data_IF_017750809444
#
_entry.id   IF_017750809444
#
_cell.length_a   1.000
_cell.length_b   1.000
_cell.length_c   1.000
_cell.angle_alpha   90.00
_cell.angle_beta   90.00
_cell.angle_gamma   90.00
#
_symmetry.space_group_name_H-M   'P 1'
#
loop_
_entity.id
_entity.type
_entity.pdbx_description
1 polymer ?
#
# COMPACT_ATOMS: atom_id res chain seq x y z
N UNK A 1 -11.32 52.28 -42.30
CA UNK A 1 -10.91 51.02 -42.57
C UNK A 1 -9.60 50.55 -41.92
N UNK A 2 -10.29 48.61 -41.70
CA UNK A 2 -9.34 47.66 -41.17
C UNK A 2 -7.95 47.48 -40.79
N UNK A 3 -7.84 46.94 -39.91
CA UNK A 3 -8.25 46.42 -38.57
C UNK A 3 -7.61 46.15 -37.41
N UNK A 4 -8.05 46.12 -35.98
CA UNK A 4 -7.63 45.66 -35.11
C UNK A 4 -7.45 43.97 -34.79
N UNK A 5 -6.07 43.82 -34.81
CA UNK A 5 -5.09 42.94 -34.02
C UNK A 5 -5.87 42.02 -33.23
N UNK A 6 -6.30 41.49 -32.98
CA UNK A 6 -6.53 40.58 -31.94
C UNK A 6 -5.35 39.43 -31.90
N UNK A 7 -4.53 39.47 -30.53
CA UNK A 7 -3.89 38.57 -29.96
C UNK A 7 -4.54 37.20 -29.26
N UNK A 8 -5.34 36.62 -30.13
CA UNK A 8 -5.94 35.23 -29.49
C UNK A 8 -4.62 34.40 -28.92
N UNK A 9 -5.15 34.65 -27.64
CA UNK A 9 -3.68 33.84 -26.88
C UNK A 9 -4.58 33.12 -26.17
N UNK A 10 -4.23 31.79 -26.75
CA UNK A 10 -4.59 30.56 -26.85
C UNK A 10 -3.89 29.94 -25.36
N UNK A 11 -4.67 30.50 -24.22
CA UNK A 11 -4.35 29.59 -23.11
C UNK A 11 -4.61 27.91 -23.19
N UNK A 12 -3.31 27.74 -23.13
CA UNK A 12 -2.73 26.13 -23.05
C UNK A 12 -2.94 25.73 -21.93
N UNK A 13 -3.96 25.58 -21.19
CA UNK A 13 -4.15 25.01 -19.98
C UNK A 13 -3.43 23.53 -19.82
N UNK A 14 -2.21 23.94 -18.87
CA UNK A 14 -1.48 22.85 -19.00
C UNK A 14 -1.82 22.10 -17.52
N UNK A 15 -2.52 21.31 -17.90
CA UNK A 15 -3.46 20.80 -16.42
C UNK A 15 -2.16 19.50 -16.38
N UNK A 16 -0.74 20.31 -15.67
CA UNK A 16 0.10 18.75 -14.59
C UNK A 16 -1.00 18.85 -13.80
N UNK A 17 -1.30 17.29 -13.65
CA UNK A 17 -2.32 16.63 -13.19
C UNK A 17 -1.21 16.35 -11.75
N UNK A 18 -0.77 17.08 -10.69
CA UNK A 18 -0.71 16.26 -9.52
C UNK A 18 -1.48 15.59 -9.47
N UNK A 19 -1.22 14.34 -9.50
CA UNK A 19 -1.13 13.29 -8.23
C UNK A 19 -1.33 13.37 -7.22
N UNK A 20 -2.67 13.75 -6.43
CA UNK A 20 -2.40 14.64 -5.11
C UNK A 20 -2.31 13.97 -4.15
N UNK A 21 -1.14 13.63 -3.30
CA UNK A 21 -0.45 12.71 -2.58
C UNK A 21 -1.51 12.20 -1.45
N UNK A 22 -2.21 13.03 -0.86
CA UNK A 22 -3.85 13.48 0.09
C UNK A 22 -4.75 11.70 -0.53
N UNK A 23 -4.45 11.04 -1.87
CA UNK A 23 -4.90 9.62 -1.95
C UNK A 23 -4.70 8.47 -1.82
N UNK A 24 -2.87 8.57 -1.50
CA UNK A 24 -2.27 7.34 -1.17
C UNK A 24 -2.59 7.28 0.73
N UNK A 25 -2.52 8.36 0.89
CA UNK A 25 -2.56 8.17 2.61
C UNK A 25 -3.68 7.78 3.24
N UNK A 26 -4.42 7.37 2.72
CA UNK A 26 -5.93 6.65 2.64
C UNK A 26 -6.67 4.96 2.83
N UNK A 27 -5.41 4.74 2.47
CA UNK A 27 -5.62 3.02 2.07
C UNK A 27 -4.60 2.34 2.40
N UNK A 28 -4.72 1.03 2.06
CA UNK A 28 -3.99 -0.13 2.69
C UNK A 28 -3.21 -0.32 1.25
N UNK A 29 -4.15 -0.28 -0.02
CA UNK A 29 -3.25 -0.23 -1.57
C UNK A 29 -3.87 1.10 -1.95
N UNK A 30 -3.37 1.93 -2.93
CA UNK A 30 -4.20 3.13 -3.63
C UNK A 30 -3.56 2.21 -5.06
N UNK A 31 -4.05 2.84 -5.79
CA UNK A 31 -3.96 3.10 -7.29
C UNK A 31 -4.85 3.44 -8.55
N UNK A 32 -4.13 3.98 -9.54
CA UNK A 32 -4.24 5.55 -10.17
C UNK A 32 -4.80 5.28 -11.12
N UNK A 33 -5.74 4.05 -11.67
CA UNK A 33 -5.88 3.87 -13.29
C UNK A 33 -6.73 4.69 -13.90
N UNK A 34 -8.24 5.09 -13.38
CA UNK A 34 -8.78 6.27 -13.92
C UNK A 34 -7.57 7.53 -14.42
N UNK A 35 -6.85 8.41 -13.24
CA UNK A 35 -6.29 9.61 -13.42
C UNK A 35 -5.08 8.70 -14.82
N UNK A 36 -4.54 7.43 -14.82
CA UNK A 36 -3.70 7.60 -15.57
C UNK A 36 -4.05 6.64 -17.28
N UNK A 37 -5.35 6.82 -17.39
CA UNK A 37 -6.23 6.35 -18.86
C UNK A 37 -6.49 7.58 -19.10
N UNK A 38 -6.93 8.84 -18.35
CA UNK A 38 -7.09 10.29 -18.55
C UNK A 38 -5.55 11.07 -19.06
N UNK A 39 -4.43 10.56 -18.91
CA UNK A 39 -3.18 10.89 -19.43
C UNK A 39 -2.35 9.84 -20.53
N UNK A 40 -3.44 9.05 -20.90
CA UNK A 40 -3.20 7.51 -21.98
C UNK A 40 -1.10 7.20 -20.90
N UNK A 41 -1.37 7.13 -19.92
CA UNK A 41 -0.06 6.44 -18.83
C UNK A 41 -0.12 5.48 -19.06
N UNK A 42 -2.00 5.19 -18.69
CA UNK A 42 -1.96 3.17 -18.17
C UNK A 42 -2.04 2.45 -19.79
N UNK A 43 -2.13 2.56 -20.98
CA UNK A 43 -2.05 2.28 -22.15
C UNK A 43 -0.28 2.26 -22.70
N UNK A 44 0.44 3.01 -22.19
CA UNK A 44 2.22 2.90 -21.86
C UNK A 44 2.45 1.97 -21.14
N UNK A 45 2.23 1.85 -19.51
CA UNK A 45 2.19 0.63 -19.15
C UNK A 45 2.07 -0.60 -19.00
N UNK A 46 0.70 -0.64 -19.84
CA UNK A 46 0.53 -2.27 -20.26
C UNK A 46 1.63 -2.48 -21.21
N UNK A 47 1.99 -2.06 -21.67
CA UNK A 47 2.80 -2.19 -22.78
C UNK A 47 4.63 -2.45 -22.26
N UNK A 48 4.42 -2.22 -20.83
CA UNK A 48 6.40 -2.67 -20.39
C UNK A 48 6.06 -3.84 -19.66
N UNK A 49 7.15 -4.41 -19.01
CA UNK A 49 7.52 -5.84 -18.43
C UNK A 49 7.68 -4.42 -16.67
N UNK A 50 7.11 -5.39 -16.14
CA UNK A 50 7.07 -4.98 -14.47
C UNK A 50 7.91 -5.41 -13.72
N UNK A 51 9.05 -4.92 -13.55
CA UNK A 51 10.34 -5.40 -12.46
C UNK A 51 9.78 -5.52 -11.09
N UNK A 52 9.45 -6.56 -10.18
CA UNK A 52 10.03 -6.65 -8.95
C UNK A 52 10.73 -6.47 -8.15
N UNK A 53 11.36 -6.12 -6.91
CA UNK A 53 12.14 -6.01 -6.16
C UNK A 53 11.75 -6.60 -4.77
N UNK A 54 12.50 -7.38 -4.15
CA UNK A 54 12.16 -7.87 -2.43
C UNK A 54 13.30 -7.39 -1.94
N UNK A 55 13.50 -7.57 -0.51
CA UNK A 55 14.25 -7.17 0.64
C UNK A 55 15.46 -8.59 0.43
N UNK A 56 16.84 -8.26 0.61
CA UNK A 56 17.67 -9.68 0.45
C UNK A 56 17.53 -11.12 1.27
N UNK A 57 16.29 -10.59 2.42
CA UNK A 57 16.16 -12.34 3.25
C UNK A 57 14.77 -12.45 2.17
N UNK A 58 13.70 -11.66 1.45
CA UNK A 58 12.87 -12.35 1.06
C UNK A 58 13.31 -13.05 -0.28
N UNK A 59 14.66 -13.57 -0.53
CA UNK A 59 15.10 -13.91 -2.02
C UNK A 59 15.05 -15.97 -1.37
N UNK A 60 15.42 -15.54 -0.12
CA UNK A 60 15.14 -17.10 0.37
C UNK A 60 13.97 -17.69 -0.14
N UNK A 61 12.77 -17.22 0.22
CA UNK A 61 11.36 -17.30 -0.20
C UNK A 61 11.17 -17.25 -1.31
N UNK A 62 11.88 -16.75 -2.26
CA UNK A 62 11.53 -16.29 -4.07
C UNK A 62 10.77 -16.93 -4.79
N UNK A 63 9.93 -18.36 -4.33
CA UNK A 63 9.19 -19.21 -5.18
C UNK A 63 7.52 -18.62 -4.39
N UNK A 64 7.76 -18.78 -2.84
CA UNK A 64 6.57 -18.27 -2.69
C UNK A 64 5.83 -17.03 -3.40
N UNK A 65 6.24 -15.67 -3.48
CA UNK A 65 6.58 -14.38 -3.72
C UNK A 65 6.07 -14.47 -5.31
N UNK A 66 7.03 -15.46 -5.91
CA UNK A 66 6.63 -15.66 -7.41
C UNK A 66 5.16 -16.40 -7.68
N UNK A 67 5.03 -17.59 -6.62
CA UNK A 67 3.64 -18.11 -6.86
C UNK A 67 2.21 -16.84 -6.82
N UNK A 68 2.64 -16.06 -5.69
CA UNK A 68 1.82 -14.58 -5.15
C UNK A 68 1.57 -13.47 -6.55
N UNK A 69 2.48 -13.54 -7.17
CA UNK A 69 2.83 -12.91 -8.13
C UNK A 69 2.09 -13.32 -9.37
N UNK A 70 2.40 -14.38 -9.99
CA UNK A 70 1.53 -15.51 -10.99
C UNK A 70 0.13 -15.59 -10.48
N UNK A 71 -0.32 -15.94 -9.48
CA UNK A 71 -1.87 -15.66 -8.84
C UNK A 71 -2.56 -14.78 -9.86
N UNK A 72 -2.07 -13.58 -9.24
CA UNK A 72 -2.60 -12.19 -9.37
C UNK A 72 -2.43 -11.12 -10.34
N UNK A 73 -0.98 -10.88 -10.67
CA UNK A 73 -0.30 -10.18 -11.77
C UNK A 73 -0.80 -10.62 -13.03
N UNK A 74 -1.32 -9.95 -13.87
CA UNK A 74 -1.58 -10.45 -15.37
C UNK A 74 -2.09 -9.28 -16.51
N UNK A 75 -1.84 -7.79 -15.57
CA UNK A 75 -1.48 -6.57 -16.70
C UNK A 75 -0.41 -6.51 -17.64
N UNK A 76 0.63 -7.27 -17.02
CA UNK A 76 2.23 -6.78 -17.51
C UNK A 76 2.64 -8.76 -17.66
N UNK A 77 3.45 -8.74 -18.91
CA UNK A 77 4.96 -9.55 -18.53
C UNK A 77 5.43 -8.64 -16.99
N UNK A 78 6.51 -9.98 -16.62
CA UNK A 78 6.90 -9.53 -15.09
C UNK A 78 8.58 -10.17 -15.40
N UNK A 79 8.82 -9.78 -14.58
CA UNK A 79 10.71 -10.27 -13.81
C UNK A 79 10.45 -9.83 -12.59
N UNK A 80 11.36 -10.76 -11.47
CA UNK A 80 11.58 -10.56 -10.45
C UNK A 80 13.22 -10.27 -10.87
N UNK A 81 13.88 -8.87 -10.02
CA UNK A 81 15.06 -8.67 -10.14
C UNK A 81 15.65 -8.02 -8.72
N UNK A 82 17.00 -8.14 -8.93
CA UNK A 82 17.83 -7.54 -7.09
C UNK A 82 17.83 -6.23 -7.01
N UNK A 83 17.62 -5.73 -5.90
CA UNK A 83 18.00 -4.04 -5.51
C UNK A 83 18.97 -3.67 -6.47
N UNK A 84 20.17 -4.76 -6.43
CA UNK A 84 21.20 -3.89 -7.26
C UNK A 84 21.18 -3.63 -8.76
N UNK A 85 20.09 -4.04 -9.36
CA UNK A 85 20.37 -4.25 -10.81
C UNK A 85 19.05 -3.10 -11.04
N UNK A 86 18.07 -2.40 -10.01
CA UNK A 86 17.48 -1.52 -10.05
C UNK A 86 18.07 -0.06 -11.23
N UNK A 87 19.07 0.52 -11.01
CA UNK A 87 19.93 1.12 -11.59
C UNK A 87 20.20 0.72 -13.06
N UNK A 88 20.40 -0.09 -13.32
CA UNK A 88 19.86 -0.45 -15.04
C UNK A 88 18.66 -0.31 -15.75
N UNK A 89 17.37 -0.51 -15.17
CA UNK A 89 16.93 -0.01 -15.26
C UNK A 89 15.51 1.27 -15.42
N UNK A 90 16.11 1.87 -14.93
CA UNK A 90 15.74 3.46 -14.13
C UNK A 90 15.60 4.44 -14.67
N UNK A 91 16.36 4.37 -16.03
CA UNK A 91 16.29 4.90 -17.68
C UNK A 91 15.55 4.35 -18.61
N UNK A 92 15.01 3.50 -18.67
CA UNK A 92 14.52 2.45 -19.84
C UNK A 92 12.94 2.74 -19.92
N UNK A 93 12.28 2.81 -20.70
CA UNK A 93 11.10 3.68 -20.84
C UNK A 93 10.35 2.01 -21.45
N UNK A 94 10.82 1.09 -21.26
CA UNK A 94 10.03 -0.27 -21.06
C UNK A 94 9.73 -0.93 -20.17
N UNK A 95 10.11 -0.44 -19.18
CA UNK A 95 9.77 -1.06 -17.83
C UNK A 95 9.08 0.02 -16.79
N UNK A 96 8.24 -0.90 -15.93
CA UNK A 96 7.78 -0.24 -14.95
C UNK A 96 8.34 -1.04 -13.61
N UNK A 97 8.46 -0.69 -12.41
CA UNK A 97 9.10 -1.14 -11.28
C UNK A 97 7.88 -1.01 -10.08
N UNK A 98 8.46 -2.47 -9.40
CA UNK A 98 7.79 -2.06 -7.82
C UNK A 98 9.07 -2.41 -6.60
N UNK A 99 8.99 -1.72 -6.20
CA UNK A 99 10.05 -1.09 -4.97
C UNK A 99 10.10 -0.21 -3.81
N UNK A 100 10.16 -0.50 -2.51
CA UNK A 100 10.36 0.30 -1.78
C UNK A 100 10.43 1.68 -1.70
N UNK A 101 9.42 2.65 -1.18
CA UNK A 101 9.87 3.54 -0.95
C UNK A 101 9.50 4.80 -0.07
N UNK A 102 10.06 6.21 0.47
CA UNK A 102 9.12 6.63 1.38
C UNK A 102 8.91 8.19 0.56
N UNK A 103 8.04 8.71 1.75
CA UNK A 103 7.84 9.79 1.43
C UNK A 103 7.21 10.76 2.22
N UNK A 104 7.11 11.89 2.91
CA UNK A 104 6.51 12.77 3.81
C UNK A 104 5.68 13.59 3.41
N UNK A 105 4.18 13.51 4.21
CA UNK A 105 3.22 14.55 3.61
C UNK A 105 3.45 15.40 5.14
N UNK A 106 3.07 16.51 4.28
CA UNK A 106 3.21 17.77 5.51
C UNK A 106 1.61 18.33 5.56
N UNK A 107 1.75 18.59 6.64
CA UNK A 107 0.53 19.35 6.73
C UNK A 107 0.61 20.57 7.47
N UNK A 108 -0.58 21.70 8.06
CA UNK A 108 0.10 22.41 9.09
C UNK A 108 0.25 22.17 10.18
N UNK A 109 -0.13 21.05 10.47
CA UNK A 109 -0.29 20.52 11.87
C UNK A 109 0.15 19.27 12.51
N UNK A 110 0.72 18.44 11.04
CA UNK A 110 1.12 17.31 11.43
C UNK A 110 2.36 16.61 10.25
N UNK A 111 3.15 15.98 10.26
CA UNK A 111 4.29 15.32 9.86
C UNK A 111 3.96 13.96 9.62
N UNK A 112 3.66 13.44 8.53
CA UNK A 112 3.27 12.06 8.33
C UNK A 112 4.46 11.23 7.23
N UNK A 113 4.95 10.49 8.08
CA UNK A 113 6.38 9.77 7.18
C UNK A 113 5.47 8.18 6.81
N UNK A 114 5.26 8.20 5.24
CA UNK A 114 4.66 7.16 4.27
C UNK A 114 5.83 6.08 4.46
N UNK A 115 5.76 4.82 4.31
CA UNK A 115 6.63 3.84 3.71
C UNK A 115 5.57 3.25 2.77
N UNK A 116 6.27 3.05 1.91
CA UNK A 116 5.72 2.36 0.67
C UNK A 116 6.30 0.90 -0.01
N UNK A 117 5.26 0.40 -0.52
CA UNK A 117 6.30 -0.61 -1.82
C UNK A 117 5.43 0.24 -3.05
N UNK A 118 5.80 1.02 -3.43
CA UNK A 118 5.16 1.09 -4.79
C UNK A 118 5.59 0.88 -6.54
N UNK A 119 4.94 0.89 -7.19
CA UNK A 119 4.32 0.56 -8.49
C UNK A 119 5.02 1.47 -9.11
N UNK A 120 5.87 1.73 -9.80
CA UNK A 120 6.10 3.22 -10.81
C UNK A 120 6.27 2.77 -12.45
N UNK A 121 5.76 3.89 -13.17
CA UNK A 121 5.94 3.94 -14.70
C UNK A 121 7.52 5.02 -14.78
N UNK A 122 8.28 4.43 -15.65
CA UNK A 122 9.50 5.31 -16.04
C UNK A 122 9.75 5.76 -17.17
N UNK A 123 8.77 7.26 -17.20
CA UNK A 123 9.07 7.50 -18.98
C UNK A 123 10.51 8.53 -18.97
N UNK A 124 11.60 8.51 -19.92
CA UNK A 124 12.32 9.42 -19.99
C UNK A 124 12.17 11.01 -20.52
N UNK A 125 12.23 11.82 -19.80
CA UNK A 125 11.98 13.39 -19.29
C UNK A 125 12.91 13.65 -20.58
N UNK A 126 12.27 15.07 -21.26
CA UNK A 126 12.79 15.71 -22.10
C UNK A 126 13.99 16.51 -21.48
N UNK A 127 14.27 16.43 -20.91
CA UNK A 127 15.83 17.28 -20.27
C UNK A 127 16.31 15.43 -20.20
N UNK A 128 17.52 15.57 -20.70
CA UNK A 128 18.84 14.41 -20.86
C UNK A 128 18.66 13.98 -18.97
N UNK A 129 19.13 12.79 -18.69
CA UNK A 129 19.37 12.01 -17.36
C UNK A 129 18.41 12.45 -16.59
N UNK A 130 17.36 13.08 -16.41
CA UNK A 130 15.70 13.18 -15.43
C UNK A 130 15.29 12.37 -16.10
N UNK A 131 14.31 11.62 -14.99
CA UNK A 131 13.55 10.58 -15.27
C UNK A 131 12.26 11.36 -14.72
N UNK A 132 11.44 10.78 -15.30
CA UNK A 132 10.06 10.93 -14.91
C UNK A 132 9.73 9.84 -14.33
N UNK A 133 9.40 10.19 -13.13
CA UNK A 133 8.42 8.65 -12.27
C UNK A 133 7.04 9.12 -12.11
N UNK A 134 5.67 8.27 -12.39
CA UNK A 134 4.65 8.29 -12.42
C UNK A 134 4.69 6.84 -11.51
N UNK A 135 4.00 7.18 -10.38
CA UNK A 135 2.99 6.50 -9.25
C UNK A 135 1.32 6.28 -9.83
N UNK A 136 1.68 4.50 -10.50
CA UNK A 136 0.63 3.73 -10.70
C UNK A 136 -0.23 3.16 -9.37
N UNK A 137 0.37 2.61 -8.76
CA UNK A 137 -0.02 1.91 -7.06
C UNK A 137 1.27 2.19 -6.32
N UNK A 138 0.50 2.17 -5.01
CA UNK A 138 0.96 2.18 -3.82
C UNK A 138 0.61 1.13 -2.52
N UNK A 139 1.39 0.43 -2.00
CA UNK A 139 0.94 -0.29 -0.70
C UNK A 139 1.62 0.44 0.47
N UNK A 140 0.85 0.78 1.44
CA UNK A 140 1.37 1.06 2.37
C UNK A 140 2.01 -0.20 3.69
N UNK A 141 3.20 -0.08 4.19
CA UNK A 141 3.98 -1.04 4.73
C UNK A 141 4.07 -0.37 6.78
N UNK A 142 3.87 -1.23 7.04
CA UNK A 142 4.02 -1.14 8.81
C UNK A 142 5.45 -1.30 8.77
N UNK A 143 6.71 -0.43 8.90
CA UNK A 143 7.78 -0.67 9.60
C UNK A 143 7.94 -0.95 11.26
N UNK A 144 9.02 -1.57 11.40
CA UNK A 144 9.44 -1.35 12.79
C UNK A 144 9.73 0.28 13.17
N UNK A 145 9.93 0.52 14.39
CA UNK A 145 10.08 1.89 14.57
C UNK A 145 11.63 2.42 14.37
N UNK A 146 12.75 1.52 14.21
CA UNK A 146 14.25 1.86 14.23
C UNK A 146 13.81 2.78 12.52
N UNK A 147 13.39 2.08 11.48
CA UNK A 147 13.07 2.38 10.20
C UNK A 147 12.23 3.91 10.05
N UNK A 148 11.33 3.99 10.59
CA UNK A 148 10.23 4.83 10.88
C UNK A 148 11.01 6.26 11.57
N UNK A 149 11.72 6.13 11.80
CA UNK A 149 12.78 7.19 12.79
C UNK A 149 13.70 7.62 12.10
N UNK A 150 14.35 6.68 11.32
CA UNK A 150 15.45 6.95 10.14
C UNK A 150 14.68 7.88 9.08
N UNK A 151 13.85 7.58 8.16
CA UNK A 151 13.33 7.92 7.34
C UNK A 151 12.29 9.77 7.82
N UNK A 152 11.90 9.43 8.72
CA UNK A 152 11.49 11.03 9.92
C UNK A 152 13.12 11.96 9.55
N UNK A 153 14.02 11.47 10.53
CA UNK A 153 15.14 12.29 10.54
C UNK A 153 15.75 13.06 9.46
N UNK A 154 15.73 12.17 8.36
CA UNK A 154 16.62 11.97 7.12
C UNK A 154 15.97 13.20 5.87
N UNK A 155 14.40 12.72 6.44
CA UNK A 155 13.59 14.03 5.26
C UNK A 155 13.70 15.49 6.26
N UNK A 156 13.79 15.53 7.58
CA UNK A 156 13.61 16.43 8.48
C UNK A 156 15.20 17.47 7.93
N UNK A 157 16.00 16.85 7.91
CA UNK A 157 17.54 17.26 8.19
C UNK A 157 18.94 17.80 6.89
N UNK A 158 17.80 17.10 6.11
CA UNK A 158 18.50 16.82 4.53
C UNK A 158 17.94 16.91 3.22
N UNK A 159 16.26 16.88 2.96
CA UNK A 159 15.51 17.17 1.94
C UNK A 159 15.82 15.97 0.95
N UNK A 160 15.25 16.11 -0.27
CA UNK A 160 15.42 14.75 -1.04
C UNK A 160 16.21 14.81 -1.73
N UNK A 161 17.70 14.62 -1.21
CA UNK A 161 18.80 14.60 -1.72
C UNK A 161 19.51 13.10 -2.06
N UNK A 162 19.88 12.68 -3.49
CA UNK A 162 19.89 11.61 -4.12
C UNK A 162 20.32 10.74 -3.30
N UNK A 163 21.59 10.66 -2.23
CA UNK A 163 22.51 9.98 -1.77
C UNK A 163 21.56 9.82 -0.61
N UNK A 164 20.83 10.10 0.20
CA UNK A 164 19.88 10.24 1.43
C UNK A 164 18.63 8.89 0.41
N UNK A 165 18.00 9.28 -0.45
CA UNK A 165 17.27 8.53 -1.05
C UNK A 165 18.02 6.85 -0.95
N UNK A 166 19.27 6.61 -1.55
CA UNK A 166 20.06 5.85 -1.61
C UNK A 166 20.03 5.03 -0.03
N UNK A 167 20.62 5.99 0.90
CA UNK A 167 20.82 5.75 1.85
C UNK A 167 19.36 4.60 2.88
N UNK A 168 18.70 5.17 2.35
CA UNK A 168 16.64 4.72 3.11
C UNK A 168 16.90 3.76 2.16
N UNK A 169 16.48 3.44 0.83
CA UNK A 169 16.53 2.50 -0.04
C UNK A 169 17.47 1.24 1.12
N UNK A 170 18.72 1.31 0.76
CA UNK A 170 19.62 0.40 1.49
C UNK A 170 19.17 -0.03 2.77
N UNK A 171 18.79 0.94 3.40
CA UNK A 171 17.83 0.05 4.90
C UNK A 171 16.46 -0.51 4.11
N UNK A 172 15.74 -0.18 3.37
CA UNK A 172 14.77 -1.30 3.27
C UNK A 172 15.12 -1.91 2.94
N UNK A 173 15.73 -2.33 2.03
CA UNK A 173 16.29 -3.85 1.40
C UNK A 173 16.99 -4.41 2.28
N UNK A 174 17.97 -4.30 3.15
CA UNK A 174 19.04 -4.96 4.34
C UNK A 174 18.33 -4.94 6.01
N UNK A 175 17.64 -4.43 6.06
CA UNK A 175 17.51 -3.88 7.56
C UNK A 175 16.03 -3.72 8.27
N UNK A 176 15.58 -2.80 7.44
CA UNK A 176 13.98 -3.06 7.81
C UNK A 176 13.23 -4.02 7.69
N UNK A 177 12.18 -4.01 9.40
CA UNK A 177 11.34 -5.02 9.20
C UNK A 177 10.03 -4.39 8.84
N UNK A 178 9.17 -5.31 7.71
CA UNK A 178 7.53 -4.49 7.58
C UNK A 178 7.05 -5.87 8.27
N UNK A 179 5.88 -5.55 9.21
CA UNK A 179 4.96 -6.63 9.89
C UNK A 179 3.93 -6.71 8.95
N UNK A 180 3.20 -5.73 7.72
CA UNK A 180 2.14 -6.42 6.75
C UNK A 180 3.10 -6.89 5.73
N UNK A 181 4.18 -7.08 5.87
CA UNK A 181 4.99 -7.66 4.25
C UNK A 181 4.84 -9.09 4.27
N UNK A 182 4.42 -9.96 3.54
CA UNK A 182 4.74 -11.42 3.25
C UNK A 182 4.13 -11.76 2.11
N UNK A 183 4.61 -12.92 1.30
CA UNK A 183 4.30 -13.72 -0.18
C UNK A 183 2.38 -13.31 -0.36
N UNK A 184 2.33 -14.01 1.18
CA UNK A 184 0.27 -13.94 0.95
C UNK A 184 0.04 -12.60 1.29
N UNK A 185 0.00 -12.07 1.98
CA UNK A 185 -0.17 -10.17 1.93
C UNK A 185 -0.03 -10.10 0.80
N UNK A 186 1.24 -10.07 0.04
CA UNK A 186 1.57 -9.21 -1.59
C UNK A 186 0.44 -10.03 -2.65
N UNK A 187 0.33 -11.21 -1.87
CA UNK A 187 -1.02 -11.92 -3.06
C UNK A 187 -2.48 -10.66 -3.09
N UNK A 188 -2.75 -10.89 -1.86
CA UNK A 188 -3.68 -9.35 -1.82
C UNK A 188 -3.55 -8.16 -2.15
N UNK A 189 -2.52 -7.90 -2.15
CA UNK A 189 -2.33 -6.34 -2.47
C UNK A 189 -2.35 -6.61 -3.96
N UNK A 190 -1.40 -7.06 -4.60
CA UNK A 190 -1.31 -7.58 -5.79
C UNK A 190 -2.87 -7.38 -6.96
N UNK A 191 -3.48 -8.21 -6.02
CA UNK A 191 -5.09 -8.46 -6.28
C UNK A 191 -5.60 -7.35 -6.83
N UNK A 192 -5.69 -6.04 -5.64
CA UNK A 192 -6.38 -4.81 -5.64
C UNK A 192 -5.90 -4.48 -7.02
N UNK A 193 -4.54 -4.07 -6.85
CA UNK A 193 -3.32 -3.17 -7.67
C UNK A 193 -4.00 -3.67 -9.41
N UNK A 194 -3.70 -4.89 -9.79
CA UNK A 194 -4.34 -5.51 -11.07
C UNK A 194 -6.00 -5.29 -11.61
N UNK A 195 -6.51 -5.80 -10.19
CA UNK A 195 -8.09 -5.34 -11.10
C UNK A 195 -8.70 -4.00 -11.07
N UNK A 196 -8.07 -3.15 -10.01
CA UNK A 196 -8.10 -1.86 -10.22
C UNK A 196 -7.62 -1.10 -11.53
N UNK A 197 -6.56 -1.06 -11.70
CA UNK A 197 -5.28 -0.88 -12.71
C UNK A 197 -6.43 -1.35 -14.19
N UNK A 198 -6.49 -2.62 -14.15
CA UNK A 198 -7.24 -3.37 -15.20
C UNK A 198 -8.83 -2.89 -15.85
N UNK A 199 -9.50 -2.48 -14.18
CA UNK A 199 -10.53 -1.87 -14.45
C UNK A 199 -10.94 0.05 -14.92
N UNK A 200 -9.27 0.50 -14.84
CA UNK A 200 -9.38 1.67 -14.97
C UNK A 200 -9.66 2.86 -14.15
N UNK A 201 -10.12 1.46 -13.16
CA UNK A 201 -10.44 2.74 -11.57
C UNK A 201 -9.04 3.43 -10.80
N UNK A 202 -9.54 4.13 -9.89
CA UNK A 202 -9.12 4.74 -8.89
C UNK A 202 -9.47 3.96 -8.05
N UNK A 203 -8.28 3.88 -6.62
CA UNK A 203 -8.70 3.70 -5.72
C UNK A 203 -9.51 4.97 -5.03
N UNK A 204 -10.88 4.83 -5.16
CA UNK A 204 -11.63 6.04 -4.02
C UNK A 204 -12.05 4.85 -3.35
N UNK A 205 -11.04 4.77 -2.54
CA UNK A 205 -11.67 3.63 -1.31
C UNK A 205 -11.55 5.44 -0.43
N UNK A 206 -12.98 6.05 -0.06
CA UNK A 206 -13.79 6.89 1.09
C UNK A 206 -12.93 5.61 1.89
N UNK A 207 -12.31 6.78 3.73
CA UNK A 207 -12.09 6.43 4.73
C UNK A 207 -12.51 5.31 5.35
N UNK A 208 -13.48 4.34 4.64
CA UNK A 208 -14.33 2.99 4.93
C UNK A 208 -14.36 2.04 3.40
N UNK A 209 -14.42 0.98 3.66
CA UNK A 209 -15.28 0.14 2.69
C UNK A 209 -15.01 -1.06 3.34
N UNK A 210 -16.53 -1.41 2.53
CA UNK A 210 -16.76 -2.61 3.39
C UNK A 210 -17.77 -3.75 1.91
N UNK A 211 -17.63 -5.05 1.93
CA UNK A 211 -18.15 -5.92 1.22
C UNK A 211 -19.40 -6.40 1.39
N UNK A 212 -20.26 -6.06 1.38
CA UNK A 212 -21.87 -6.13 1.81
C UNK A 212 -22.32 -7.51 1.71
N UNK A 213 -21.52 -8.60 0.87
CA UNK A 213 -22.22 -9.55 0.91
C UNK A 213 -21.06 -11.11 1.60
N UNK A 214 -19.55 -10.52 1.94
CA UNK A 214 -18.73 -11.46 2.14
C UNK A 214 -18.42 -11.38 3.77
N UNK A 215 -18.56 -9.68 4.02
CA UNK A 215 -18.04 -9.31 5.72
C UNK A 215 -19.12 -9.85 6.35
N UNK A 216 -20.21 -10.16 6.11
CA UNK A 216 -21.56 -10.61 6.86
C UNK A 216 -20.86 -12.24 7.42
N UNK A 217 -20.17 -13.11 6.43
CA UNK A 217 -19.65 -14.10 6.65
C UNK A 217 -18.74 -14.46 7.87
N UNK A 218 -17.89 -13.09 8.49
CA UNK A 218 -17.30 -13.33 9.70
C UNK A 218 -17.89 -13.48 10.56
N UNK A 219 -19.46 -13.29 10.93
CA UNK A 219 -20.35 -13.93 12.19
C UNK A 219 -20.25 -15.42 12.36
N UNK A 220 -19.58 -16.24 10.83
CA UNK A 220 -19.29 -17.68 11.11
C UNK A 220 -18.30 -18.45 11.53
N UNK A 221 -17.57 -17.46 10.85
CA UNK A 221 -16.41 -17.98 10.21
C UNK A 221 -15.07 -17.07 11.27
N UNK A 222 -14.09 -17.66 10.91
CA UNK A 222 -13.01 -17.84 12.13
C UNK A 222 -12.38 -16.15 11.46
N UNK A 223 -11.79 -15.57 11.76
CA UNK A 223 -11.16 -13.88 11.68
C UNK A 223 -9.57 -13.99 12.37
N UNK A 224 -8.53 -13.98 11.16
CA UNK A 224 -7.58 -15.05 11.70
C UNK A 224 -6.67 -13.24 12.12
N UNK A 225 -5.82 -13.22 13.02
CA UNK A 225 -5.58 -11.62 13.31
C UNK A 225 -3.85 -12.14 13.31
N UNK A 226 -3.21 -11.69 12.73
CA UNK A 226 -1.46 -11.22 13.23
C UNK A 226 -1.06 -11.50 14.25
N UNK A 227 0.00 -12.03 15.22
CA UNK A 227 0.53 -11.59 16.70
C UNK A 227 1.38 -9.99 16.23
N UNK A 228 1.51 -9.80 15.75
CA UNK A 228 2.13 -8.19 15.37
C UNK A 228 1.29 -7.59 16.09
N UNK A 229 0.45 -7.91 15.74
CA UNK A 229 -1.04 -6.67 16.08
C UNK A 229 -1.49 -6.81 17.87
N UNK A 230 -0.95 -8.20 18.40
CA UNK A 230 -0.95 -8.52 19.40
C UNK A 230 0.16 -8.00 20.49
N UNK A 231 1.24 -7.95 19.91
CA UNK A 231 2.70 -7.45 20.48
C UNK A 231 2.58 -5.79 20.67
N UNK A 232 1.85 -5.18 19.24
CA UNK A 232 2.21 -3.53 19.53
C UNK A 232 0.95 -3.09 20.39
N UNK A 233 -0.28 -4.21 20.73
CA UNK A 233 -1.17 -4.15 21.68
C UNK A 233 -0.79 -4.13 23.04
N UNK A 234 -0.15 -4.90 23.83
CA UNK A 234 0.51 -5.49 24.88
C UNK A 234 1.58 -4.99 25.32
N UNK A 235 2.69 -4.51 24.01
CA UNK A 235 3.37 -3.50 24.88
C UNK A 235 3.26 -2.20 25.18
N UNK A 236 1.52 -1.86 24.87
CA UNK A 236 1.26 -0.28 25.90
C UNK A 236 0.01 -0.59 26.12
N UNK A 237 -0.80 -1.76 26.66
CA UNK A 237 -1.14 -1.75 27.65
C UNK A 237 -1.07 -1.10 29.20
N UNK A 238 0.03 -1.52 29.37
CA UNK A 238 0.74 -0.85 30.70
C UNK A 238 1.05 0.84 30.42
N UNK A 239 0.80 1.40 29.27
CA UNK A 239 1.08 2.92 29.37
C UNK A 239 -0.49 3.98 29.28
N UNK A 240 -1.73 3.41 28.82
CA UNK A 240 -2.86 4.14 28.79
C UNK A 240 -3.95 3.43 29.80
N UNK A 241 -4.60 4.81 30.30
CA UNK A 241 -5.82 4.34 30.70
C UNK A 241 -7.28 3.97 29.85
N UNK A 242 -7.86 3.08 30.61
CA UNK A 242 -8.97 2.51 29.36
C UNK A 242 -9.54 3.55 28.53
N UNK A 243 -10.12 3.59 27.44
CA UNK A 243 -11.02 4.32 26.42
C UNK A 243 -12.21 4.44 27.14
N UNK A 244 -12.81 5.75 27.92
CA UNK A 244 -14.10 5.74 28.13
C UNK A 244 -15.37 5.39 26.97
N UNK A 245 -15.19 4.59 26.30
CA UNK A 245 -16.02 3.95 25.70
C UNK A 245 -16.42 2.47 25.52
N UNK A 246 -16.80 2.05 26.30
CA UNK A 246 -17.43 0.39 26.25
C UNK A 246 -17.77 0.16 24.94
N UNK A 247 -17.39 -0.25 23.60
CA UNK A 247 -17.49 -0.97 22.45
C UNK A 247 -18.42 -2.30 22.71
N UNK A 248 -19.75 -2.54 22.44
CA UNK A 248 -19.87 -4.14 22.70
C UNK A 248 -18.54 -5.07 22.03
N UNK A 249 -18.29 -6.08 22.73
CA UNK A 249 -16.56 -6.63 22.32
C UNK A 249 -17.13 -7.30 20.67
N UNK A 250 -16.36 -7.32 20.11
CA UNK A 250 -16.14 -8.28 18.73
C UNK A 250 -15.90 -9.93 19.42
N UNK A 251 -17.23 -10.45 19.50
CA UNK A 251 -17.43 -11.92 19.90
C UNK A 251 -17.96 -13.41 19.02
N UNK A 252 -17.30 -12.97 18.22
CA UNK A 252 -17.41 -13.55 16.90
C UNK A 252 -16.06 -14.90 16.77
N UNK A 253 -16.10 -15.91 16.18
CA UNK A 253 -14.75 -16.55 16.20
C UNK A 253 -13.44 -15.87 15.31
N UNK A 254 -12.00 -15.82 16.43
CA UNK A 254 -11.06 -15.07 16.40
C UNK A 254 -10.08 -16.38 16.38
N UNK A 255 -9.16 -15.92 15.86
CA UNK A 255 -7.75 -16.51 16.30
C UNK A 255 -6.24 -15.68 16.04
N UNK A 256 -5.53 -15.62 17.04
CA UNK A 256 -4.36 -15.22 16.67
C UNK A 256 -3.37 -16.23 16.02
N UNK A 257 -2.55 -15.76 15.22
CA UNK A 257 -1.32 -16.66 14.48
C UNK A 257 -0.19 -15.76 14.65
N UNK A 258 0.92 -16.67 14.51
CA UNK A 258 2.38 -15.73 14.17
C UNK A 258 2.20 -15.34 12.61
N UNK A 259 3.16 -14.40 12.50
CA UNK A 259 3.02 -13.86 10.84
C UNK A 259 3.47 -15.16 9.81
N UNK A 260 4.38 -15.83 10.14
CA UNK A 260 4.43 -17.44 9.36
C UNK A 260 2.95 -18.32 8.64
N UNK A 261 2.66 -18.62 10.10
CA UNK A 261 1.94 -19.27 10.42
C UNK A 261 0.26 -18.83 9.34
N UNK A 262 0.07 -17.24 9.27
CA UNK A 262 -0.50 -16.63 8.78
C UNK A 262 -0.17 -17.11 6.96
N UNK A 263 0.45 -16.30 7.32
CA UNK A 263 1.44 -16.73 5.69
C UNK A 263 0.98 -18.08 5.09
N UNK A 264 1.38 -19.03 5.21
CA UNK A 264 1.36 -20.76 5.19
C UNK A 264 -0.09 -20.57 4.76
N UNK A 265 -1.03 -20.29 6.00
CA UNK A 265 -2.48 -20.41 5.21
C UNK A 265 -3.01 -19.49 4.40
N UNK A 266 -2.55 -18.33 4.20
CA UNK A 266 -2.82 -17.67 2.97
C UNK A 266 -2.43 -18.29 1.67
N UNK A 267 -1.46 -18.70 1.49
CA UNK A 267 -1.09 -19.37 0.57
C UNK A 267 -1.28 -20.84 -0.24
N UNK A 268 -1.89 -21.42 0.96
CA UNK A 268 -2.16 -22.60 0.77
C UNK A 268 -4.14 -22.53 0.58
N UNK A 269 -4.24 -23.00 -0.74
CA UNK A 269 -5.61 -22.91 -1.22
C UNK A 269 -6.88 -23.80 -0.55
N UNK A 270 -6.21 -25.09 0.20
CA UNK A 270 -6.89 -25.87 0.69
C UNK A 270 -8.29 -25.41 1.52
N UNK A 271 -8.14 -24.28 1.80
CA UNK A 271 -9.03 -23.72 3.05
C UNK A 271 -8.84 -22.29 2.95
N UNK A 272 -10.10 -21.52 2.14
CA UNK A 272 -9.74 -19.97 2.42
C UNK A 272 -9.84 -19.28 3.62
N UNK A 273 -9.29 -18.61 3.99
CA UNK A 273 -9.17 -17.66 5.41
C UNK A 273 -9.50 -16.36 5.17
N UNK A 274 -9.97 -15.55 6.08
CA UNK A 274 -10.56 -14.31 5.99
C UNK A 274 -9.33 -13.91 7.25
N UNK A 275 -8.81 -12.75 7.28
CA UNK A 275 -7.55 -12.17 7.52
C UNK A 275 -7.36 -10.77 7.75
N UNK A 276 -6.83 -10.12 9.26
CA UNK A 276 -6.75 -8.85 9.28
C UNK A 276 -5.24 -8.76 8.49
N UNK A 277 -5.35 -7.34 8.42
CA UNK A 277 -4.06 -6.63 7.93
C UNK A 277 -4.06 -5.19 8.63
N UNK A 278 -3.11 -5.15 9.87
CA UNK A 278 -3.14 -3.41 10.46
C UNK A 278 -1.63 -3.00 9.79
N UNK A 279 -1.95 -1.84 9.44
CA UNK A 279 -0.91 -0.49 9.00
C UNK A 279 -0.60 0.21 10.00
N UNK A 280 0.18 0.49 10.92
CA UNK A 280 0.36 1.58 11.57
C UNK A 280 1.36 2.50 10.95
N UNK A 281 1.48 3.89 11.06
CA UNK A 281 2.32 4.76 10.77
C UNK A 281 1.93 5.90 11.76
N UNK A 282 2.98 6.89 11.52
CA UNK A 282 3.43 7.90 12.82
C UNK A 282 2.04 8.61 13.07
N UNK A 283 0.99 8.80 12.69
CA UNK A 283 0.07 9.53 13.59
C UNK A 283 -1.58 8.85 12.91
N UNK A 284 -1.52 7.51 12.46
CA UNK A 284 -3.11 7.13 11.75
C UNK A 284 -2.61 5.53 11.71
N UNK A 285 -3.78 4.88 11.91
CA UNK A 285 -3.95 3.48 11.30
C UNK A 285 -4.89 2.59 10.46
N UNK A 286 -4.56 2.01 9.16
CA UNK A 286 -5.18 1.22 8.52
C UNK A 286 -5.46 -0.09 8.74
N UNK A 287 -6.78 -0.69 8.96
CA UNK A 287 -7.30 -1.69 9.37
C UNK A 287 -7.57 -2.54 8.42
N UNK A 288 -7.30 -3.47 7.73
CA UNK A 288 -7.85 -4.13 6.70
C UNK A 288 -8.56 -5.79 6.66
N UNK A 289 -9.46 -6.27 6.19
CA UNK A 289 -9.87 -7.48 6.22
C UNK A 289 -9.54 -8.08 5.21
N UNK A 290 -9.02 -9.46 4.66
CA UNK A 290 -9.17 -10.03 3.16
C UNK A 290 -9.33 -11.18 3.06
N UNK A 291 -9.88 -11.77 2.42
CA UNK A 291 -10.25 -12.95 2.28
C UNK A 291 -9.34 -13.90 0.98
N UNK A 292 -8.43 -14.96 1.13
CA UNK A 292 -7.77 -15.47 0.79
C UNK A 292 -8.33 -16.37 -0.47
N UNK A 293 -10.05 -16.44 -0.31
CA UNK A 293 -10.44 -17.32 -1.42
C UNK A 293 -10.24 -16.46 -3.04
N UNK A 294 -9.87 -15.66 -3.25
CA UNK A 294 -9.61 -14.92 -4.29
C UNK A 294 -8.83 -13.56 -3.78
N UNK A 295 -8.44 -13.30 -2.93
CA UNK A 295 -7.00 -12.29 -2.36
C UNK A 295 -7.93 -10.80 -2.42
N UNK A 296 -9.14 -11.30 -2.13
CA UNK A 296 -10.26 -9.66 -2.46
C UNK A 296 -10.06 -8.98 -1.31
N UNK A 297 -9.93 -8.02 -1.04
CA UNK A 297 -10.05 -6.95 0.58
C UNK A 297 -12.14 -6.98 0.24
N UNK A 298 -12.36 -7.37 1.78
CA UNK A 298 -13.77 -7.18 2.48
C UNK A 298 -14.15 -6.14 3.35
N UNK A 299 -12.94 -5.69 3.61
CA UNK A 299 -13.40 -4.71 4.52
C UNK A 299 -12.15 -3.60 4.70
N UNK A 300 -12.15 -2.32 4.63
CA UNK A 300 -10.68 -1.51 5.06
C UNK A 300 -11.59 -0.28 5.98
N UNK A 301 -10.65 0.45 7.28
CA UNK A 301 -11.04 1.72 7.81
C UNK A 301 -9.97 2.49 7.96
N UNK A 302 -9.98 3.72 7.51
CA UNK A 302 -8.61 4.52 7.77
C UNK A 302 -8.84 5.24 8.86
N UNK A 303 -7.99 5.06 10.12
CA UNK A 303 -8.16 6.30 11.77
C UNK A 303 -7.09 7.36 11.40
N UNK A 304 -7.58 8.48 11.21
CA UNK A 304 -7.18 9.37 11.60
C UNK A 304 -6.94 9.73 13.20
N UNK A 305 -4.98 10.18 13.24
CA UNK A 305 -4.56 10.59 14.78
C UNK A 305 -5.11 9.44 15.50
N UNK A 306 -4.89 8.02 15.63
CA UNK A 306 -5.28 6.74 16.43
C UNK A 306 -4.22 5.79 15.42
N UNK A 307 -2.89 6.05 16.07
CA UNK A 307 -2.05 4.99 15.19
C UNK A 307 -2.03 3.66 16.02
N UNK A 308 -2.60 3.60 16.98
CA UNK A 308 -2.53 2.54 17.75
C UNK A 308 -3.88 1.40 17.65
N UNK A 309 -3.83 0.34 17.51
CA UNK A 309 -4.88 -0.76 17.52
C UNK A 309 -5.42 -1.43 18.87
N UNK A 310 -6.46 -0.76 19.18
CA UNK A 310 -7.58 -1.39 19.97
C UNK A 310 -8.21 -2.57 20.04
N UNK A 311 -8.90 -3.05 20.52
CA UNK A 311 -9.79 -3.91 20.78
C UNK A 311 -11.23 -3.61 20.28
N UNK A 312 -11.27 -1.70 20.86
CA UNK A 312 -12.31 -1.48 19.76
C UNK A 312 -12.55 -1.37 18.31
N UNK A 313 -11.42 -1.18 18.30
CA UNK A 313 -11.22 -1.48 16.28
C UNK A 313 -12.00 -2.81 15.28
N UNK A 314 -11.71 -4.05 16.50
CA UNK A 314 -12.33 -5.10 16.10
C UNK A 314 -14.17 -5.17 16.26
N UNK A 315 -14.70 -4.22 17.44
CA UNK A 315 -15.76 -4.10 17.51
C UNK A 315 -16.68 -3.31 16.55
N UNK A 316 -15.53 -2.40 15.88
CA UNK A 316 -16.00 -1.43 14.63
C UNK A 316 -16.16 -2.38 13.99
N UNK A 317 -15.53 -3.45 13.61
CA UNK A 317 -15.74 -4.53 12.50
C UNK A 317 -17.71 -5.22 12.77
N UNK A 318 -17.52 -5.57 13.72
CA UNK A 318 -19.02 -6.28 14.58
C UNK A 318 -20.10 -4.96 14.16
N UNK A 319 -20.03 -3.99 14.04
CA UNK A 319 -20.77 -3.03 14.04
C UNK A 319 -21.40 -3.14 12.38
N UNK A 320 -20.32 -3.18 11.48
CA UNK A 320 -20.66 -3.07 9.84
C UNK A 320 -21.24 -4.49 9.80
N UNK A 321 -20.77 -5.15 10.34
CA UNK A 321 -21.61 -6.85 10.26
C UNK A 321 -23.22 -6.62 10.91
N UNK A 322 -23.06 -6.21 11.87
CA UNK A 322 -24.43 -6.11 12.28
C UNK A 322 -25.64 -4.87 11.63
N UNK A 323 -24.80 -3.94 11.00
CA UNK A 323 -26.15 -2.93 10.34
C UNK A 323 -25.98 -3.51 8.94
N UNK A 324 -25.23 -4.58 8.51
CA UNK A 324 -25.10 -5.20 7.04
C UNK A 324 -26.37 -6.25 6.97
N UNK A 325 -26.59 -6.81 8.24
CA UNK A 325 -28.03 -7.44 8.33
C UNK A 325 -29.09 -7.22 8.21
#
# INVERSE_FOLDING_TARGET
MKPQNMFKVKQILLFSFFISWAAIGKSQVAYFGKSLLNSQKLEVFKKTTTLFTFQYNDYAELEKFEQAIKKNWKITPYKIIKPEELGRYDTLANYSLFYFDAYTEKSDTINNTNIIYALKLITPSKKPKVKEEILLAAVALFADPSTNFLVETQDQQYGTKRRIKNNILSHFYNKASFYNWSPGFLSGYLKQINDGLLASENCNLDYQFYNRVRLPELAKETLYVPEYIKEVFSSRLALLPPSGIIAEPYNYKLKFVSYKALDSLILNNAAPVKYVVYTQRDNDKIISVYDSKDDKIIYQRFYPQSPDFEMNDLSEIKKVIVSLK
#
